data_IF_088007444283
#
_entry.id   IF_088007444283
#
_cell.length_a   1.000
_cell.length_b   1.000
_cell.length_c   1.000
_cell.angle_alpha   90.00
_cell.angle_beta   90.00
_cell.angle_gamma   90.00
#
_symmetry.space_group_name_H-M   'P 1'
#
loop_
_entity.id
_entity.type
_entity.pdbx_description
1 polymer ?
#
# COMPACT_ATOMS: atom_id res chain seq x y z
N UNK A 1 -12.38 12.97 -9.08
CA UNK A 1 -12.58 12.10 -8.79
C UNK A 1 -12.89 10.73 -9.90
N UNK A 2 -13.07 11.07 -10.91
CA UNK A 2 -13.21 10.91 -12.65
C UNK A 2 -11.97 10.24 -12.91
N UNK A 3 -11.25 11.51 -12.81
CA UNK A 3 -9.55 11.85 -13.72
C UNK A 3 -9.21 10.39 -12.81
N UNK A 4 -8.72 10.35 -11.58
CA UNK A 4 -8.15 9.19 -11.25
C UNK A 4 -8.25 7.80 -11.48
N UNK A 5 -10.06 8.11 -11.69
CA UNK A 5 -10.48 6.39 -12.11
C UNK A 5 -9.86 5.66 -13.15
N UNK A 6 -9.96 7.19 -14.33
CA UNK A 6 -9.75 7.14 -15.95
C UNK A 6 -8.19 7.07 -16.51
N UNK A 7 -7.51 7.32 -15.12
CA UNK A 7 -5.89 6.87 -15.50
C UNK A 7 -5.71 5.54 -14.59
N UNK A 8 -6.55 5.55 -13.52
CA UNK A 8 -6.06 3.50 -13.23
C UNK A 8 -6.58 2.90 -14.17
N UNK A 9 -7.77 2.56 -14.90
CA UNK A 9 -8.68 2.04 -15.96
C UNK A 9 -7.17 1.94 -16.79
N UNK A 10 -6.82 3.32 -17.41
CA UNK A 10 -6.32 3.43 -18.80
C UNK A 10 -4.79 2.43 -17.99
N UNK A 11 -4.81 2.28 -16.69
CA UNK A 11 -3.09 1.87 -16.56
C UNK A 11 -3.32 0.21 -16.46
N UNK A 12 -4.45 -0.04 -15.93
CA UNK A 12 -4.80 -1.47 -16.21
C UNK A 12 -5.03 -2.10 -17.22
N UNK A 13 -5.64 -1.66 -18.52
CA UNK A 13 -5.72 -1.68 -20.40
C UNK A 13 -4.20 -1.94 -20.43
N UNK A 14 -3.44 -0.79 -20.37
CA UNK A 14 -1.95 -1.04 -20.77
C UNK A 14 -1.34 -2.00 -20.04
N UNK A 15 -1.21 -2.25 -19.09
CA UNK A 15 -0.89 -3.64 -18.12
C UNK A 15 -1.46 -4.50 -18.82
N UNK A 16 -2.55 -4.76 -19.12
CA UNK A 16 -2.78 -6.15 -20.03
C UNK A 16 -2.18 -6.47 -21.43
N UNK A 17 -2.13 -5.36 -21.92
CA UNK A 17 -0.94 -5.12 -23.43
C UNK A 17 0.27 -5.30 -23.61
N UNK A 18 0.92 -5.20 -22.12
CA UNK A 18 2.04 -5.63 -22.22
C UNK A 18 2.39 -6.87 -21.46
N UNK A 19 1.63 -7.33 -21.15
CA UNK A 19 1.84 -8.85 -20.33
C UNK A 19 2.00 -9.90 -20.67
N UNK A 20 2.44 -9.94 -22.25
CA UNK A 20 3.58 -11.35 -22.85
C UNK A 20 4.42 -10.61 -22.93
N UNK A 21 4.86 -9.68 -22.17
CA UNK A 21 6.58 -9.67 -22.69
C UNK A 21 7.31 -9.71 -21.46
N UNK A 22 7.95 -10.39 -21.07
CA UNK A 22 8.80 -11.05 -19.53
C UNK A 22 9.70 -9.62 -19.99
N UNK A 23 10.20 -9.52 -20.60
CA UNK A 23 11.32 -8.58 -20.53
C UNK A 23 11.10 -7.06 -20.01
N UNK A 24 9.96 -6.66 -20.75
CA UNK A 24 9.22 -5.62 -20.36
C UNK A 24 8.79 -4.97 -18.84
N UNK A 25 8.25 -6.63 -18.26
CA UNK A 25 7.86 -6.67 -16.97
C UNK A 25 8.92 -6.73 -16.05
N UNK A 26 9.89 -7.36 -16.41
CA UNK A 26 11.44 -7.03 -15.47
C UNK A 26 11.73 -5.26 -15.77
N UNK A 27 11.65 -5.31 -16.44
CA UNK A 27 12.22 -3.03 -16.53
C UNK A 27 11.71 -2.82 -15.43
N UNK A 28 10.17 -2.88 -15.76
CA UNK A 28 8.84 -1.87 -14.99
C UNK A 28 9.19 -2.72 -13.71
N UNK A 29 9.97 -3.55 -13.46
CA UNK A 29 9.26 -3.92 -11.93
C UNK A 29 10.80 -3.38 -11.42
N UNK A 30 12.07 -3.28 -12.06
CA UNK A 30 13.18 -2.61 -11.64
C UNK A 30 12.94 -1.21 -11.38
N UNK A 31 12.13 -0.44 -12.50
CA UNK A 31 12.30 1.06 -12.15
C UNK A 31 11.17 1.31 -11.31
N UNK A 32 10.07 0.34 -10.62
CA UNK A 32 9.09 0.75 -9.61
C UNK A 32 9.76 0.51 -8.68
N UNK A 33 10.79 -0.43 -8.06
CA UNK A 33 11.74 -0.51 -7.07
C UNK A 33 12.63 0.93 -6.85
N UNK A 34 13.08 1.41 -7.70
CA UNK A 34 14.22 2.85 -8.04
C UNK A 34 13.12 3.50 -7.16
N UNK A 35 11.80 4.23 -8.15
CA UNK A 35 11.13 4.78 -7.90
C UNK A 35 10.32 4.82 -6.21
N UNK A 36 10.40 3.41 -5.55
CA UNK A 36 9.79 3.08 -4.17
C UNK A 36 11.12 3.82 -3.07
N UNK A 37 12.50 3.75 -3.53
CA UNK A 37 13.66 3.79 -2.82
C UNK A 37 13.82 5.70 -2.75
N UNK A 38 13.30 6.19 -4.08
CA UNK A 38 13.71 7.77 -4.04
C UNK A 38 12.54 8.20 -3.42
N UNK A 39 11.28 7.54 -3.51
CA UNK A 39 9.68 8.32 -2.95
C UNK A 39 10.44 8.02 -1.18
N UNK A 40 10.91 6.89 -0.97
CA UNK A 40 11.29 6.47 1.02
C UNK A 40 12.42 8.11 1.56
N UNK A 41 13.38 7.64 0.37
CA UNK A 41 14.61 8.86 0.69
C UNK A 41 13.35 10.14 0.77
N UNK A 42 13.01 11.05 -0.64
CA UNK A 42 12.43 12.38 -0.19
C UNK A 42 11.41 12.31 0.72
N UNK A 43 10.34 11.52 0.64
CA UNK A 43 9.74 11.08 2.16
C UNK A 43 10.59 11.25 3.64
N UNK A 44 11.38 11.14 4.08
CA UNK A 44 12.40 10.54 4.79
C UNK A 44 13.26 12.54 5.12
N UNK A 45 13.33 12.65 3.71
CA UNK A 45 13.92 14.58 4.39
C UNK A 45 12.70 15.49 4.55
N UNK A 46 11.19 15.31 3.68
CA UNK A 46 10.16 15.85 3.82
C UNK A 46 9.58 15.76 5.42
N UNK A 47 9.67 14.63 5.91
CA UNK A 47 9.27 14.41 7.35
C UNK A 47 10.32 14.74 8.21
N UNK A 48 11.36 14.30 8.53
CA UNK A 48 12.93 14.92 9.12
C UNK A 48 12.67 16.42 8.50
N UNK A 49 12.56 17.16 8.11
CA UNK A 49 12.47 18.86 8.19
C UNK A 49 11.39 19.58 8.47
N UNK A 50 10.44 18.66 8.69
CA UNK A 50 9.06 19.40 9.12
C UNK A 50 8.95 19.31 10.84
N UNK A 51 9.05 20.47 11.35
CA UNK A 51 9.50 20.35 12.52
C UNK A 51 8.30 20.13 13.45
N UNK A 52 6.83 20.17 13.00
CA UNK A 52 5.58 20.06 13.23
C UNK A 52 5.67 18.65 13.74
N UNK A 53 5.62 17.99 12.44
CA UNK A 53 6.09 16.44 12.72
C UNK A 53 7.22 15.33 13.85
N UNK A 54 8.37 16.51 13.51
CA UNK A 54 9.56 15.83 14.43
C UNK A 54 8.91 15.83 15.91
N UNK A 55 8.84 17.24 16.17
CA UNK A 55 8.62 17.26 17.67
C UNK A 55 6.76 16.92 18.43
N UNK A 56 5.72 16.28 17.34
CA UNK A 56 4.80 15.34 17.70
C UNK A 56 5.37 13.66 17.15
N UNK A 57 6.66 13.34 17.19
CA UNK A 57 7.04 12.43 16.46
C UNK A 57 6.17 11.04 17.80
N UNK A 58 6.31 11.41 18.91
CA UNK A 58 5.68 10.49 19.85
C UNK A 58 4.52 10.67 19.72
N UNK A 59 3.91 10.94 19.83
CA UNK A 59 2.41 11.26 19.88
C UNK A 59 1.74 10.80 18.27
N UNK A 60 2.47 11.15 17.07
CA UNK A 60 1.87 10.38 15.98
C UNK A 60 2.58 9.01 15.95
N UNK A 61 3.61 9.11 16.49
CA UNK A 61 4.00 7.25 16.21
C UNK A 61 3.44 6.37 16.86
N UNK A 62 2.39 6.96 18.51
CA UNK A 62 1.76 5.98 19.05
C UNK A 62 0.17 6.04 18.65
N UNK A 63 -0.02 7.13 17.66
CA UNK A 63 -1.36 6.90 16.58
C UNK A 63 -1.07 5.67 15.71
N UNK A 64 -0.09 5.85 15.24
CA UNK A 64 -0.18 5.35 13.70
C UNK A 64 0.35 3.78 14.58
N UNK A 65 0.88 3.20 15.73
CA UNK A 65 1.25 1.90 16.08
C UNK A 65 -0.47 1.60 16.40
N UNK A 66 -1.44 2.01 17.07
CA UNK A 66 -2.56 2.08 17.67
C UNK A 66 -3.58 1.56 16.39
N UNK A 67 -3.27 2.51 15.41
CA UNK A 67 -4.65 2.24 13.99
C UNK A 67 -3.81 0.89 13.47
N UNK A 68 -2.58 0.56 13.05
CA UNK A 68 -1.79 -0.23 12.40
C UNK A 68 -2.15 -1.51 13.28
N UNK A 69 -2.09 -1.85 14.58
CA UNK A 69 -2.61 -2.51 15.36
C UNK A 69 -3.93 -2.79 15.37
N UNK A 70 -4.62 -2.36 14.99
CA UNK A 70 -6.14 -2.21 14.98
C UNK A 70 -6.79 -2.99 14.00
N UNK A 71 -5.75 -2.10 12.80
CA UNK A 71 -6.30 -2.87 11.62
C UNK A 71 -5.92 -4.11 10.85
N UNK A 72 -4.55 -4.38 11.53
CA UNK A 72 -4.24 -5.97 11.73
C UNK A 72 -4.80 -7.12 11.93
N UNK A 73 -5.40 -6.34 13.70
CA UNK A 73 -6.46 -7.31 14.42
C UNK A 73 -7.89 -7.06 13.71
N UNK A 74 -8.01 -6.14 13.85
CA UNK A 74 -9.51 -6.22 12.99
C UNK A 74 -9.80 -7.01 11.37
N UNK A 75 -8.38 -7.16 10.60
CA UNK A 75 -8.30 -7.74 9.48
C UNK A 75 -8.22 -9.04 9.82
N UNK A 76 -7.39 -9.67 10.38
CA UNK A 76 -7.33 -10.95 10.67
C UNK A 76 -8.34 -11.50 11.55
N UNK A 77 -9.13 -11.04 12.13
CA UNK A 77 -10.55 -10.90 13.26
C UNK A 77 -11.85 -11.42 12.20
N UNK A 78 -11.58 -10.27 10.99
CA UNK A 78 -13.24 -10.63 10.35
C UNK A 78 -12.84 -11.71 9.36
N UNK A 79 -11.07 -12.16 8.74
CA UNK A 79 -10.68 -13.00 7.78
C UNK A 79 -11.07 -14.23 8.81
N UNK A 80 -10.77 -14.50 9.67
CA UNK A 80 -11.35 -15.46 10.84
C UNK A 80 -12.72 -16.00 10.65
N UNK A 81 -13.62 -14.99 10.84
CA UNK A 81 -15.05 -15.11 10.99
C UNK A 81 -15.55 -15.16 9.36
N UNK A 82 -14.83 -14.69 8.59
CA UNK A 82 -15.49 -15.13 7.20
C UNK A 82 -14.96 -16.82 7.04
N UNK A 83 -14.22 -17.54 7.45
CA UNK A 83 -13.80 -18.66 7.50
C UNK A 83 -14.55 -19.56 8.18
N UNK A 84 -14.69 -19.05 9.80
CA UNK A 84 -15.35 -19.93 10.21
C UNK A 84 -17.26 -19.99 9.85
N UNK A 85 -17.79 -18.75 9.08
CA UNK A 85 -19.10 -18.75 8.83
C UNK A 85 -19.67 -19.52 7.74
N UNK A 86 -18.46 -19.46 6.61
CA UNK A 86 -18.64 -20.22 5.31
C UNK A 86 -17.80 -21.54 5.12
N UNK A 87 -17.01 -21.85 5.60
CA UNK A 87 -15.93 -22.40 5.04
C UNK A 87 -15.85 -23.38 6.58
N UNK A 88 -16.04 -23.29 7.73
CA UNK A 88 -16.02 -24.48 8.84
C UNK A 88 -17.71 -24.72 9.60
N UNK A 89 -18.99 -23.46 8.48
CA UNK A 89 -20.18 -24.20 8.68
C UNK A 89 -20.56 -25.29 7.55
N UNK A 90 -19.38 -25.74 6.62
CA UNK A 90 -19.60 -26.75 5.71
C UNK A 90 -18.94 -28.15 5.95
N UNK A 91 -18.86 -28.42 7.45
CA UNK A 91 -19.11 -30.12 7.87
C UNK A 91 -19.87 -30.42 8.94
#
# INVERSE_FOLDING_TARGET
MFTVLAIMSAGIILGYMIRNKIRFIKYIDHSINIAIYLLLFLLGISVGGNRTVMDNLGSLGFNALLLAAGAVAGSVGLSYLTYKLFFAADK
#
